data_IF_836698078087
#
_entry.id   IF_836698078087
#
_cell.length_a   1.000
_cell.length_b   1.000
_cell.length_c   1.000
_cell.angle_alpha   90.00
_cell.angle_beta   90.00
_cell.angle_gamma   90.00
#
_symmetry.space_group_name_H-M   'P 1'
#
loop_
_entity.id
_entity.type
_entity.pdbx_description
1 polymer ?
#
# COMPACT_ATOMS: atom_id res chain seq x y z
N UNK A 1 -20.28 -16.58 -2.08
CA UNK A 1 -19.49 -15.55 -2.31
C UNK A 1 -18.31 -15.96 -2.13
N UNK A 2 -17.12 -15.73 -3.73
CA UNK A 2 -16.43 -16.59 -3.86
C UNK A 2 -15.15 -15.40 -2.88
N UNK A 3 -14.24 -15.91 -2.11
CA UNK A 3 -13.23 -15.32 -0.76
C UNK A 3 -12.53 -14.20 -1.63
N UNK A 4 -12.18 -14.99 -2.79
CA UNK A 4 -10.91 -14.33 -3.89
C UNK A 4 -11.85 -12.57 -4.21
N UNK A 5 -13.25 -12.36 -4.07
CA UNK A 5 -14.01 -11.36 -4.95
C UNK A 5 -13.72 -9.99 -3.91
N UNK A 6 -13.32 -10.25 -2.40
CA UNK A 6 -14.14 -9.10 -1.93
C UNK A 6 -12.08 -8.36 -1.16
N UNK A 7 -11.39 -9.21 -1.00
CA UNK A 7 -9.88 -9.05 -0.31
C UNK A 7 -8.83 -9.45 -1.56
N UNK A 8 -8.99 -10.03 -2.37
CA UNK A 8 -8.05 -10.01 -3.60
C UNK A 8 -7.16 -10.31 -3.00
N UNK A 9 -5.48 -9.83 -3.58
CA UNK A 9 -4.08 -10.36 -3.60
C UNK A 9 -3.60 -10.35 -1.87
N UNK A 10 -4.12 -9.40 -1.34
CA UNK A 10 -4.27 -9.18 0.09
C UNK A 10 -4.66 -10.17 0.83
N UNK A 11 -5.57 -10.67 0.78
CA UNK A 11 -6.18 -11.86 1.48
C UNK A 11 -4.83 -13.26 1.58
N UNK A 12 -3.98 -13.36 0.12
CA UNK A 12 -3.17 -14.39 0.29
C UNK A 12 -1.78 -14.15 1.19
N UNK A 13 -2.09 -13.33 0.83
CA UNK A 13 -0.61 -12.38 1.57
C UNK A 13 -0.28 -12.92 3.46
N UNK A 14 -2.36 -12.41 3.80
CA UNK A 14 -2.50 -12.53 4.99
C UNK A 14 -2.50 -13.63 5.41
N UNK A 15 -2.71 -14.93 4.74
CA UNK A 15 -3.08 -16.07 4.51
C UNK A 15 -1.66 -16.89 5.25
N UNK A 16 -0.71 -16.39 4.42
CA UNK A 16 0.68 -16.73 4.27
C UNK A 16 1.86 -16.06 5.47
N UNK A 17 1.36 -15.50 6.29
CA UNK A 17 1.69 -14.20 7.33
C UNK A 17 2.46 -15.80 8.29
N UNK A 18 1.94 -17.03 8.54
CA UNK A 18 2.20 -17.66 9.19
C UNK A 18 3.70 -18.60 8.58
N UNK A 19 3.52 -18.92 7.24
CA UNK A 19 4.58 -19.31 6.30
C UNK A 19 5.31 -18.41 5.79
N UNK A 20 6.55 -17.78 6.27
CA UNK A 20 7.97 -17.06 6.26
C UNK A 20 8.04 -17.79 4.60
N UNK A 21 8.68 -18.98 4.02
CA UNK A 21 8.79 -19.37 2.83
C UNK A 21 7.76 -19.05 1.68
N UNK A 22 6.60 -19.57 1.95
CA UNK A 22 5.28 -19.30 1.39
C UNK A 22 5.11 -17.79 0.88
N UNK A 23 5.02 -16.97 2.23
CA UNK A 23 5.38 -15.07 1.80
C UNK A 23 6.03 -14.84 0.65
N UNK A 24 7.37 -15.37 1.23
CA UNK A 24 8.68 -14.65 0.64
C UNK A 24 8.51 -15.05 -0.85
N UNK A 25 8.34 -16.60 -1.94
CA UNK A 25 8.16 -16.76 -2.88
C UNK A 25 6.74 -16.33 -3.56
N UNK A 26 5.58 -16.16 -2.56
CA UNK A 26 4.16 -15.24 -3.21
C UNK A 26 4.98 -13.91 -3.67
N UNK A 27 5.77 -13.14 -2.47
CA UNK A 27 5.93 -11.87 -2.93
C UNK A 27 6.76 -11.99 -4.48
N UNK A 28 8.07 -12.84 -4.45
CA UNK A 28 8.86 -12.98 -5.18
C UNK A 28 8.24 -12.84 -6.71
N UNK A 29 7.09 -13.63 -6.78
CA UNK A 29 6.37 -14.07 -7.93
C UNK A 29 5.37 -12.93 -8.06
N UNK A 30 4.47 -12.31 -7.69
CA UNK A 30 3.66 -11.03 -7.60
C UNK A 30 3.89 -10.39 -7.73
N UNK A 31 4.82 -9.62 -6.79
CA UNK A 31 5.20 -8.63 -6.64
C UNK A 31 6.63 -8.08 -6.95
N UNK A 32 7.67 -9.06 -7.36
CA UNK A 32 9.21 -9.16 -7.86
C UNK A 32 10.37 -9.03 -6.40
N UNK A 33 9.81 -8.46 -5.76
CA UNK A 33 10.49 -8.42 -4.06
C UNK A 33 9.30 -7.76 -3.17
N UNK A 34 9.73 -8.56 -1.96
CA UNK A 34 9.36 -7.99 -0.64
C UNK A 34 9.96 -6.21 -0.19
N UNK A 35 9.50 -5.11 -0.05
CA UNK A 35 9.51 -4.26 0.08
C UNK A 35 9.46 -3.99 1.46
N UNK A 36 10.51 -3.09 1.98
CA UNK A 36 10.33 -2.74 3.33
C UNK A 36 9.49 -1.96 3.69
N UNK A 37 8.68 -1.98 4.55
CA UNK A 37 7.82 -1.15 5.10
C UNK A 37 8.40 0.37 5.77
N UNK A 38 8.19 1.65 5.95
CA UNK A 38 8.26 2.15 5.91
C UNK A 38 7.57 3.04 7.05
N UNK A 39 8.49 3.58 8.21
CA UNK A 39 7.61 4.21 9.18
C UNK A 39 7.21 5.85 9.11
N UNK A 40 6.08 5.90 9.21
CA UNK A 40 5.32 6.83 8.89
C UNK A 40 5.17 7.85 10.50
N UNK A 41 5.09 8.99 10.46
CA UNK A 41 4.93 9.81 12.30
C UNK A 41 3.38 9.39 12.50
N UNK A 42 3.34 9.38 13.70
CA UNK A 42 2.13 8.57 14.81
C UNK A 42 0.84 9.45 14.13
N UNK A 43 1.25 10.75 14.26
CA UNK A 43 0.15 12.20 13.99
C UNK A 43 -0.42 11.23 12.51
N UNK A 44 0.17 10.85 11.55
CA UNK A 44 -0.15 10.44 10.43
C UNK A 44 -1.32 9.53 10.42
N UNK A 45 -0.81 8.53 11.39
CA UNK A 45 -1.85 7.37 11.49
C UNK A 45 -2.65 7.46 12.51
N UNK A 46 -3.03 8.52 13.54
CA UNK A 46 -4.08 8.64 13.87
C UNK A 46 -5.04 9.53 13.55
N UNK A 47 -4.80 10.25 12.63
CA UNK A 47 -5.21 10.95 11.28
C UNK A 47 -6.03 10.09 10.31
N UNK A 48 -5.31 9.17 10.31
CA UNK A 48 -6.06 8.27 8.85
C UNK A 48 -7.09 7.21 9.82
N UNK A 49 -6.69 6.82 11.20
CA UNK A 49 -7.51 6.00 12.09
C UNK A 49 -8.79 6.92 11.70
N UNK A 50 -8.79 8.48 12.64
CA UNK A 50 -9.91 9.00 12.81
C UNK A 50 -10.59 8.76 10.85
N UNK A 51 -10.25 9.52 9.93
CA UNK A 51 -10.72 9.33 8.96
C UNK A 51 -10.91 8.12 8.31
N UNK A 52 -10.98 6.94 8.68
CA UNK A 52 -10.79 6.06 8.30
C UNK A 52 -10.87 5.33 6.78
N UNK A 53 -9.27 5.67 7.04
CA UNK A 53 -8.64 5.60 5.71
C UNK A 53 -7.31 4.63 5.90
N UNK A 54 -6.86 3.79 5.04
CA UNK A 54 -6.12 3.04 4.80
C UNK A 54 -4.68 3.60 4.33
N UNK A 55 -3.99 3.72 5.12
CA UNK A 55 -2.26 4.12 5.34
C UNK A 55 -1.26 3.34 5.18
N UNK A 56 -0.33 3.04 3.89
CA UNK A 56 0.96 1.82 3.62
C UNK A 56 1.83 2.57 3.26
N UNK A 57 2.92 2.70 3.76
CA UNK A 57 4.34 3.37 3.36
C UNK A 57 5.45 1.93 3.02
N UNK A 58 5.94 2.22 2.02
CA UNK A 58 7.10 1.06 1.34
C UNK A 58 8.21 2.15 1.13
N UNK A 59 9.39 1.27 1.15
CA UNK A 59 10.77 1.84 0.76
C UNK A 59 10.99 0.89 -0.69
N UNK A 60 11.63 1.88 -1.65
CA UNK A 60 11.72 1.06 -2.59
C UNK A 60 14.09 1.40 -2.42
N UNK A 61 14.25 0.35 -2.32
CA UNK A 61 15.69 0.35 -2.08
C UNK A 61 16.87 0.64 -3.50
N UNK A 62 17.72 1.26 -3.59
CA UNK A 62 18.51 1.41 -4.82
C UNK A 62 20.04 0.76 -4.41
N UNK A 63 20.74 0.26 -5.14
CA UNK A 63 22.07 0.17 -4.99
C UNK A 63 23.31 1.51 -5.17
N UNK A 64 23.89 2.19 -4.02
CA UNK A 64 24.91 3.22 -4.81
C UNK A 64 25.36 3.24 -6.00
N UNK A 65 24.98 4.17 -6.83
CA UNK A 65 26.38 4.30 -7.50
C UNK A 65 27.71 5.27 -7.03
N UNK A 66 29.07 5.22 -7.75
CA UNK A 66 29.69 5.52 -7.26
C UNK A 66 30.05 7.12 -7.71
N UNK A 67 29.17 7.30 -8.61
CA UNK A 67 29.39 8.86 -9.15
C UNK A 67 28.48 9.72 -9.26
N UNK A 68 27.21 9.06 -8.52
CA UNK A 68 25.89 9.99 -8.38
C UNK A 68 25.40 9.69 -6.78
N UNK A 69 24.96 10.72 -6.35
CA UNK A 69 24.47 10.54 -5.27
C UNK A 69 23.17 10.36 -5.50
N UNK A 70 22.54 9.70 -4.18
CA UNK A 70 21.39 9.29 -4.32
C UNK A 70 20.04 10.45 -4.10
N UNK A 71 19.14 9.77 -5.30
CA UNK A 71 18.13 11.06 -5.39
C UNK A 71 16.98 10.44 -4.71
N UNK A 72 16.38 10.83 -3.59
CA UNK A 72 15.89 10.37 -2.12
C UNK A 72 14.40 11.09 -2.58
N UNK A 73 13.14 10.64 -2.81
CA UNK A 73 12.02 11.09 -3.42
C UNK A 73 10.89 10.61 -2.74
N UNK A 74 9.91 10.78 -1.94
CA UNK A 74 8.65 10.31 -1.19
C UNK A 74 7.64 10.84 -2.21
N UNK A 75 6.82 9.97 -2.64
CA UNK A 75 5.84 9.97 -3.63
C UNK A 75 4.52 9.55 -2.58
N UNK A 76 3.08 10.39 -2.78
CA UNK A 76 1.73 9.79 -2.15
C UNK A 76 1.13 9.78 -3.14
N UNK A 77 0.04 8.54 -3.38
CA UNK A 77 -0.52 7.89 -4.34
C UNK A 77 -2.38 7.85 -3.18
N UNK A 78 -2.81 8.58 -3.45
CA UNK A 78 -4.25 9.07 -3.07
C UNK A 78 -5.71 8.30 -3.80
N UNK A 79 -5.98 6.72 -2.88
CA UNK A 79 -7.09 5.59 -4.08
C UNK A 79 -8.70 6.74 -3.09
N UNK A 80 -9.51 7.03 -3.65
CA UNK A 80 -10.23 7.70 -2.75
C UNK A 80 -11.68 7.41 -4.07
N UNK A 81 -12.54 6.98 -3.21
CA UNK A 81 -13.98 6.44 -3.92
C UNK A 81 -15.06 7.83 -3.82
N UNK A 82 -16.42 8.24 -4.97
CA UNK A 82 -16.86 9.09 -4.61
C UNK A 82 -17.87 9.31 -3.29
N UNK A 83 -17.89 10.51 -3.14
CA UNK A 83 -18.93 10.78 -1.35
C UNK A 83 -20.22 10.99 -1.80
N UNK A 84 -20.45 10.94 -2.71
CA UNK A 84 -22.49 11.10 -3.14
C UNK A 84 -22.11 10.64 -4.50
N UNK A 85 -23.85 9.90 -4.74
CA UNK A 85 -24.33 9.19 -5.69
C UNK A 85 -23.37 10.21 -7.32
N UNK A 86 -23.30 9.30 -8.21
CA UNK A 86 -23.48 10.08 -9.12
C UNK A 86 -24.33 11.22 -10.05
N UNK A 87 -25.79 10.65 -9.35
CA UNK A 87 -26.79 11.80 -9.95
C UNK A 87 -27.35 13.40 -9.42
N UNK A 88 -26.26 13.40 -8.26
CA UNK A 88 -26.37 14.42 -7.53
C UNK A 88 -25.77 15.70 -8.93
N UNK A 89 -25.91 16.94 -8.95
CA UNK A 89 -25.05 18.25 -9.39
C UNK A 89 -23.89 18.05 -9.05
N UNK A 90 -22.90 18.58 -10.25
CA UNK A 90 -21.77 18.76 -9.93
C UNK A 90 -21.00 19.39 -8.65
N UNK A 91 -21.81 20.67 -8.97
CA UNK A 91 -21.17 21.53 -7.94
C UNK A 91 -21.20 20.94 -6.38
N UNK A 92 -22.21 19.93 -6.13
CA UNK A 92 -22.48 19.53 -4.75
C UNK A 92 -21.60 18.32 -4.39
N UNK A 93 -20.72 17.29 -5.71
CA UNK A 93 -19.74 16.16 -5.79
C UNK A 93 -18.48 16.98 -4.81
#
# INVERSE_FOLDING_TARGET
MNPWEENGLDQFSETLESDSYGLEAFCRLFYGKRLDVLSIPEDAYQTAERLDLKLKAYRFPSVPEQLRSPRLIRIGAIQNKLVLPTSRPVADQ
#
